data_IF_737211758334
#
_entry.id   IF_737211758334
#
_cell.length_a   1.000
_cell.length_b   1.000
_cell.length_c   1.000
_cell.angle_alpha   90.00
_cell.angle_beta   90.00
_cell.angle_gamma   90.00
#
_symmetry.space_group_name_H-M   'P 1'
#
loop_
_entity.id
_entity.type
_entity.pdbx_description
1 polymer ?
#
# COMPACT_ATOMS: atom_id res chain seq x y z
N UNK A 1 -31.51 39.49 17.78
CA UNK A 1 -30.69 40.62 17.23
C UNK A 1 -30.38 40.21 15.90
N UNK A 2 -30.67 41.04 15.20
CA UNK A 2 -30.19 40.14 13.25
C UNK A 2 -28.93 40.38 13.40
N UNK A 3 -28.02 39.41 13.34
CA UNK A 3 -27.00 39.30 12.71
C UNK A 3 -26.86 39.82 11.09
N UNK A 4 -26.22 40.74 11.03
CA UNK A 4 -25.29 41.03 9.42
C UNK A 4 -25.31 40.19 8.55
N UNK A 5 -25.82 40.49 7.28
CA UNK A 5 -25.52 39.76 6.48
C UNK A 5 -24.02 39.73 6.40
N UNK A 6 -23.54 41.10 5.92
CA UNK A 6 -22.12 41.04 6.18
C UNK A 6 -21.19 40.68 7.15
N UNK A 7 -21.98 39.89 8.46
CA UNK A 7 -20.94 39.34 9.39
C UNK A 7 -20.88 38.32 8.83
N UNK A 8 -21.83 37.19 8.45
CA UNK A 8 -22.46 35.99 8.13
C UNK A 8 -21.55 35.63 6.97
N UNK A 9 -20.99 36.52 5.95
CA UNK A 9 -20.22 36.20 5.02
C UNK A 9 -18.89 36.10 5.58
N UNK A 10 -18.62 36.96 6.16
CA UNK A 10 -17.02 36.73 6.91
C UNK A 10 -16.94 35.41 7.68
N UNK A 11 -17.95 35.21 8.57
CA UNK A 11 -18.00 34.04 9.56
C UNK A 11 -18.00 32.60 8.09
N UNK A 12 -18.55 32.80 7.53
CA UNK A 12 -18.73 31.26 6.41
C UNK A 12 -17.46 31.41 5.48
N UNK A 13 -16.75 32.71 5.26
CA UNK A 13 -15.60 32.61 3.89
C UNK A 13 -14.61 32.77 5.04
N UNK A 14 -13.87 33.11 6.32
CA UNK A 14 -12.99 33.52 6.73
C UNK A 14 -12.59 32.33 7.76
N UNK A 15 -14.24 31.53 8.65
CA UNK A 15 -13.95 30.90 9.76
C UNK A 15 -14.24 29.27 9.33
N UNK A 16 -15.43 29.04 8.75
CA UNK A 16 -15.89 27.67 7.96
C UNK A 16 -15.04 27.18 7.37
N UNK A 17 -15.20 27.64 5.99
CA UNK A 17 -14.44 27.39 4.74
C UNK A 17 -12.76 26.56 5.32
N UNK A 18 -12.05 27.92 5.88
CA UNK A 18 -10.86 27.59 6.11
C UNK A 18 -10.36 26.60 7.19
N UNK A 19 -11.61 26.49 8.41
CA UNK A 19 -11.56 25.05 9.14
C UNK A 19 -11.96 23.89 8.53
N UNK A 20 -12.94 23.78 8.21
CA UNK A 20 -13.32 22.32 7.09
C UNK A 20 -12.41 21.61 5.88
N UNK A 21 -11.70 22.86 5.68
CA UNK A 21 -10.48 22.61 4.61
C UNK A 21 -9.34 21.79 5.02
N UNK A 22 -9.12 22.58 6.25
CA UNK A 22 -7.72 21.95 7.31
C UNK A 22 -7.75 20.65 7.55
N UNK A 23 -9.19 20.98 8.69
CA UNK A 23 -9.76 19.55 8.73
C UNK A 23 -9.75 18.23 7.80
N UNK A 24 -10.61 18.87 6.87
CA UNK A 24 -10.44 17.80 5.37
C UNK A 24 -9.10 16.90 5.33
N UNK A 25 -8.24 17.87 4.66
CA UNK A 25 -6.37 17.58 4.30
C UNK A 25 -6.03 16.89 5.59
N UNK A 26 -5.88 17.32 6.74
CA UNK A 26 -5.76 16.66 8.04
C UNK A 26 -6.56 15.06 8.11
N UNK A 27 -7.69 15.03 7.85
CA UNK A 27 -8.28 13.76 7.71
C UNK A 27 -7.64 12.59 6.44
N UNK A 28 -7.48 13.15 5.22
CA UNK A 28 -7.13 12.95 4.63
C UNK A 28 -5.21 12.54 4.77
N UNK A 29 -4.47 13.05 5.35
CA UNK A 29 -3.56 11.99 6.02
C UNK A 29 -3.07 11.53 7.07
N UNK A 30 -4.29 11.91 8.09
CA UNK A 30 -4.98 10.71 8.81
C UNK A 30 -4.93 8.94 8.36
N UNK A 31 -5.74 8.66 6.55
CA UNK A 31 -6.32 7.82 6.24
C UNK A 31 -5.27 7.14 5.28
N UNK A 32 -4.19 8.12 5.45
CA UNK A 32 -3.13 7.71 4.57
C UNK A 32 -2.54 6.89 5.64
N UNK A 33 -1.75 7.15 6.87
CA UNK A 33 -1.37 6.76 7.83
C UNK A 33 -1.46 5.49 8.28
N UNK A 34 -3.06 5.32 8.34
CA UNK A 34 -3.98 4.01 8.83
C UNK A 34 -3.91 2.82 7.80
N UNK A 35 -3.94 3.01 6.72
CA UNK A 35 -3.64 1.75 5.36
C UNK A 35 -2.35 1.61 4.36
N UNK A 36 -1.30 1.88 4.96
CA UNK A 36 0.11 1.49 4.56
C UNK A 36 0.63 0.69 5.26
N UNK A 37 0.18 -0.43 5.76
CA UNK A 37 1.43 -1.11 7.15
C UNK A 37 0.65 -2.64 6.44
N UNK A 38 0.07 -2.94 5.09
CA UNK A 38 0.31 -4.58 4.62
C UNK A 38 1.56 -4.71 4.21
N UNK A 39 2.64 -4.16 4.27
CA UNK A 39 4.16 -4.08 3.69
C UNK A 39 5.04 -4.75 4.74
N UNK A 40 4.44 -4.14 5.91
CA UNK A 40 5.43 -4.55 7.02
C UNK A 40 5.88 -6.12 7.71
N UNK A 41 4.72 -6.73 7.32
CA UNK A 41 4.82 -8.00 8.34
C UNK A 41 4.72 -9.47 6.59
N UNK A 42 5.42 -10.57 7.23
CA UNK A 42 5.10 -11.76 6.17
C UNK A 42 3.35 -11.72 5.77
N UNK A 43 3.13 -12.35 4.63
CA UNK A 43 2.33 -12.15 3.75
C UNK A 43 2.56 -14.05 3.48
N UNK A 44 1.59 -13.88 3.84
CA UNK A 44 1.48 -16.02 3.35
C UNK A 44 0.32 -16.19 2.09
N UNK A 45 1.33 -17.11 1.20
CA UNK A 45 0.94 -17.44 0.03
C UNK A 45 0.45 -18.58 -0.31
N UNK A 46 0.45 -19.54 0.89
CA UNK A 46 -0.11 -20.59 0.63
C UNK A 46 0.98 -21.78 0.85
N UNK A 47 0.57 -23.23 0.51
CA UNK A 47 1.66 -24.02 0.16
C UNK A 47 0.94 -24.22 -1.45
N UNK A 48 1.71 -24.54 -1.75
CA UNK A 48 1.36 -24.99 -4.27
C UNK A 48 0.47 -26.84 -3.39
N UNK A 49 -0.11 -27.32 -4.01
CA UNK A 49 -0.88 -28.79 -4.60
C UNK A 49 0.25 -29.96 -3.80
N UNK A 50 1.63 -29.71 -4.08
CA UNK A 50 2.66 -30.66 -4.10
C UNK A 50 4.02 -29.85 -3.02
N UNK A 51 4.53 -31.36 -2.67
CA UNK A 51 5.52 -30.90 -1.73
C UNK A 51 6.53 -30.16 -2.52
N UNK A 52 7.47 -28.79 -2.16
CA UNK A 52 8.54 -27.56 -2.52
C UNK A 52 9.66 -28.55 -2.06
N UNK A 53 10.44 -28.67 -3.25
CA UNK A 53 11.78 -28.74 -3.32
C UNK A 53 12.88 -27.62 -2.40
N UNK A 54 12.55 -26.70 -3.40
CA UNK A 54 13.51 -25.40 -3.35
C UNK A 54 12.40 -24.10 -4.27
N UNK A 55 12.50 -23.20 -3.45
CA UNK A 55 12.22 -21.82 -4.19
C UNK A 55 13.18 -21.48 -5.42
N UNK A 56 12.51 -21.23 -6.20
CA UNK A 56 13.22 -20.42 -7.39
C UNK A 56 13.37 -19.25 -7.66
N UNK A 57 14.19 -18.35 -8.22
CA UNK A 57 13.93 -16.81 -9.05
C UNK A 57 12.71 -16.52 -9.02
N UNK A 58 12.25 -15.51 -8.40
CA UNK A 58 11.33 -14.28 -8.62
C UNK A 58 11.44 -13.74 -9.43
N UNK A 59 10.24 -13.46 -10.00
CA UNK A 59 10.58 -11.64 -10.83
C UNK A 59 10.20 -10.75 -9.77
N UNK A 60 9.53 -9.37 -10.31
CA UNK A 60 8.82 -8.33 -9.73
C UNK A 60 7.69 -8.89 -8.86
N UNK A 61 6.51 -9.25 -9.67
CA UNK A 61 5.36 -9.99 -9.61
C UNK A 61 5.14 -11.08 -9.24
N UNK A 62 6.15 -12.04 -9.30
CA UNK A 62 5.78 -13.45 -9.34
C UNK A 62 6.96 -14.42 -8.84
N UNK A 63 5.95 -15.40 -7.82
CA UNK A 63 7.03 -15.94 -7.44
C UNK A 63 7.35 -17.18 -7.92
N UNK A 64 8.33 -18.18 -8.41
CA UNK A 64 8.42 -19.72 -8.92
C UNK A 64 8.88 -20.50 -7.53
N UNK A 65 8.28 -21.95 -7.41
CA UNK A 65 8.52 -22.69 -7.06
C UNK A 65 9.11 -24.27 -7.79
N UNK A 66 10.08 -24.77 -7.48
CA UNK A 66 10.18 -26.01 -7.71
C UNK A 66 9.34 -27.00 -6.65
N UNK A 67 8.49 -28.05 -7.52
CA UNK A 67 8.30 -29.29 -6.54
C UNK A 67 9.28 -30.62 -6.53
N UNK A 68 9.02 -31.55 -5.42
CA UNK A 68 9.83 -32.77 -5.23
C UNK A 68 9.97 -33.59 -6.25
N UNK A 69 8.30 -34.04 -7.24
CA UNK A 69 8.71 -34.16 -8.60
C UNK A 69 8.89 -33.28 -9.81
N UNK A 70 9.99 -32.24 -8.91
CA UNK A 70 10.39 -31.48 -10.68
C UNK A 70 9.70 -30.24 -11.77
N UNK A 71 8.03 -30.93 -10.79
CA UNK A 71 7.08 -29.42 -11.74
C UNK A 71 7.43 -28.26 -11.05
N UNK A 72 6.77 -27.04 -11.66
CA UNK A 72 7.14 -25.70 -11.23
C UNK A 72 5.85 -25.34 -11.25
N UNK A 73 5.79 -24.44 -10.25
CA UNK A 73 4.26 -23.57 -9.52
C UNK A 73 5.03 -22.20 -9.58
N UNK A 74 3.76 -21.09 -10.13
CA UNK A 74 4.17 -20.08 -9.99
C UNK A 74 3.12 -19.28 -9.03
N UNK A 75 2.85 -18.17 -8.33
CA UNK A 75 2.11 -17.80 -7.75
C UNK A 75 2.38 -16.23 -8.07
N UNK A 76 1.01 -15.35 -8.09
CA UNK A 76 1.13 -13.81 -8.75
C UNK A 76 0.86 -13.22 -7.24
N UNK A 77 1.80 -12.28 -6.92
CA UNK A 77 1.91 -11.19 -6.15
C UNK A 77 0.84 -10.13 -5.86
N UNK A 78 0.19 -9.74 -7.29
CA UNK A 78 -0.35 -8.49 -6.57
C UNK A 78 -1.96 -9.03 -7.18
N UNK A 79 -2.14 -10.10 -6.62
CA UNK A 79 -3.92 -10.64 -6.53
C UNK A 79 -4.41 -10.01 -4.99
N UNK A 80 -5.44 -10.14 -5.45
CA UNK A 80 -5.94 -9.71 -4.14
C UNK A 80 -6.82 -10.88 -3.32
N UNK A 81 -6.02 -12.41 -3.85
CA UNK A 81 -6.75 -13.35 -3.20
C UNK A 81 -5.42 -14.23 -2.83
N UNK A 82 -5.53 -14.19 -1.60
CA UNK A 82 -4.59 -14.06 -0.50
C UNK A 82 -4.27 -15.64 -0.34
N UNK A 83 -4.75 -16.57 -1.00
CA UNK A 83 -4.59 -17.86 -0.49
C UNK A 83 -4.71 -19.20 -2.03
N UNK A 84 -3.95 -19.50 -1.99
CA UNK A 84 -4.09 -20.64 -3.35
C UNK A 84 -3.90 -19.61 -4.80
N UNK A 85 -3.20 -18.75 -5.03
CA UNK A 85 -2.46 -18.66 -6.05
C UNK A 85 -1.44 -19.47 -7.20
N UNK A 86 -1.63 -20.64 -6.66
CA UNK A 86 -0.46 -21.56 -7.12
C UNK A 86 -0.72 -22.51 -8.59
N UNK A 87 -0.44 -22.04 -9.68
CA UNK A 87 -0.52 -22.46 -10.86
C UNK A 87 1.27 -23.24 -11.60
N UNK A 88 0.92 -24.18 -11.96
CA UNK A 88 1.67 -25.40 -12.59
C UNK A 88 1.73 -24.87 -13.95
N UNK A 89 3.00 -24.25 -14.51
CA UNK A 89 3.85 -23.97 -15.23
C UNK A 89 4.74 -24.95 -15.85
N UNK A 90 5.55 -24.86 -17.37
CA UNK A 90 6.20 -25.92 -18.18
C UNK A 90 7.04 -25.37 -17.93
N UNK A 91 7.62 -23.87 -17.43
CA UNK A 91 8.81 -23.11 -17.86
C UNK A 91 8.91 -21.79 -17.14
N UNK A 92 9.82 -21.48 -16.72
CA UNK A 92 9.75 -19.88 -16.12
C UNK A 92 11.09 -19.33 -16.77
N UNK A 93 11.13 -18.06 -16.85
CA UNK A 93 12.53 -17.37 -17.37
C UNK A 93 12.69 -16.56 -16.05
N UNK A 94 13.97 -16.79 -15.60
CA UNK A 94 14.37 -15.73 -14.26
C UNK A 94 14.38 -14.45 -14.88
N UNK A 95 14.05 -13.58 -14.78
CA UNK A 95 13.63 -11.85 -14.86
C UNK A 95 14.43 -11.26 -14.06
N UNK A 96 14.91 -11.59 -12.75
CA UNK A 96 15.75 -10.96 -11.85
C UNK A 96 16.71 -11.47 -11.16
N UNK A 97 18.03 -10.73 -11.83
CA UNK A 97 19.44 -11.33 -10.89
C UNK A 97 19.06 -10.19 -9.32
N UNK A 98 19.71 -10.77 -8.15
CA UNK A 98 19.93 -10.53 -7.13
C UNK A 98 21.13 -9.46 -6.95
N UNK A 99 20.94 -8.25 -6.34
CA UNK A 99 21.28 -6.92 -6.96
C UNK A 99 22.10 -7.04 -5.55
N UNK A 100 23.40 -7.65 -5.42
CA UNK A 100 24.24 -7.64 -4.01
C UNK A 100 24.55 -6.44 -3.08
N UNK A 101 24.31 -5.28 -3.78
CA UNK A 101 25.36 -4.03 -3.73
C UNK A 101 24.10 -2.90 -2.87
N UNK A 102 22.75 -3.33 -2.99
CA UNK A 102 21.81 -2.87 -2.25
C UNK A 102 21.70 -3.01 -0.92
N UNK A 103 22.02 -1.64 -0.23
CA UNK A 103 22.15 -1.91 1.18
C UNK A 103 20.99 -0.98 1.79
N UNK A 104 20.40 -1.30 3.16
CA UNK A 104 20.55 -2.58 3.80
C UNK A 104 19.22 -3.39 3.88
N UNK A 105 18.80 -4.56 4.69
CA UNK A 105 18.17 -5.14 5.20
C UNK A 105 17.33 -5.17 6.55
N UNK A 106 17.28 -4.02 7.02
CA UNK A 106 17.41 -3.25 8.49
C UNK A 106 15.97 -3.59 8.60
N UNK A 107 14.82 -3.76 7.57
CA UNK A 107 13.49 -3.49 8.34
C UNK A 107 12.74 -4.98 7.85
N UNK A 108 13.54 -5.71 7.49
CA UNK A 108 12.94 -7.01 7.31
C UNK A 108 12.34 -7.92 8.83
N UNK A 109 11.36 -7.95 8.95
CA UNK A 109 11.13 -8.45 9.89
C UNK A 109 11.17 -9.86 10.50
N UNK A 110 10.99 -10.13 12.08
CA UNK A 110 11.58 -11.67 12.89
C UNK A 110 10.86 -12.83 11.41
N UNK A 111 12.04 -13.25 11.52
CA UNK A 111 11.02 -14.82 10.98
C UNK A 111 10.18 -15.45 11.30
N UNK A 112 8.97 -16.31 11.09
CA UNK A 112 8.49 -17.48 11.77
C UNK A 112 9.58 -18.41 12.28
N UNK A 113 9.04 -19.37 12.97
CA UNK A 113 9.89 -20.38 13.17
C UNK A 113 9.34 -21.86 12.20
N UNK A 114 10.64 -22.70 11.97
CA UNK A 114 10.45 -23.31 10.69
C UNK A 114 10.92 -23.06 9.53
N UNK A 115 11.44 -21.84 8.94
CA UNK A 115 12.16 -21.47 7.95
C UNK A 115 13.48 -23.02 6.97
N UNK A 116 12.94 -23.78 6.51
CA UNK A 116 13.86 -24.86 5.75
C UNK A 116 14.87 -24.06 4.12
N UNK A 117 14.00 -22.99 3.62
CA UNK A 117 15.04 -22.11 2.76
C UNK A 117 14.54 -21.06 2.46
N UNK A 118 14.95 -20.16 1.89
CA UNK A 118 14.99 -18.64 1.59
C UNK A 118 15.86 -18.42 0.32
N UNK A 119 14.66 -17.18 -0.10
CA UNK A 119 15.29 -16.44 -1.65
C UNK A 119 15.47 -15.28 -1.13
N UNK A 120 16.18 -13.89 -1.89
CA UNK A 120 16.13 -12.74 -1.57
C UNK A 120 16.45 -11.74 -2.66
N UNK A 121 15.76 -11.42 -3.14
CA UNK A 121 15.68 -10.55 -4.44
C UNK A 121 16.04 -9.31 -4.73
N UNK A 122 17.24 -8.44 -4.06
CA UNK A 122 17.37 -7.59 -4.35
C UNK A 122 17.56 -6.78 -5.44
N UNK A 123 16.76 -5.38 -5.50
CA UNK A 123 16.88 -4.19 -6.36
C UNK A 123 17.45 -2.91 -6.47
N UNK A 124 18.33 -2.13 -6.66
CA UNK A 124 18.33 -0.49 -6.71
C UNK A 124 17.87 0.02 -7.37
N UNK A 125 17.22 0.71 -7.33
CA UNK A 125 16.29 1.70 -8.13
C UNK A 125 16.93 3.02 -8.25
N UNK A 126 17.65 3.34 -9.52
CA UNK A 126 18.49 4.39 -9.86
C UNK A 126 17.57 5.22 -10.55
N UNK A 127 17.38 6.08 -9.94
CA UNK A 127 15.65 7.13 -10.29
C UNK A 127 16.34 8.60 -10.15
N UNK A 128 16.15 9.35 -10.92
CA UNK A 128 16.72 11.18 -10.47
C UNK A 128 16.04 11.40 -9.69
N UNK A 129 14.67 10.72 -9.27
CA UNK A 129 13.66 11.24 -8.07
C UNK A 129 13.34 10.65 -6.87
N UNK A 130 13.90 10.01 -7.50
CA UNK A 130 14.36 8.71 -6.17
C UNK A 130 14.95 7.73 -6.19
N UNK A 131 16.22 7.45 -4.89
CA UNK A 131 16.88 6.25 -4.71
C UNK A 131 16.03 5.60 -3.54
N UNK A 132 15.65 4.46 -4.48
CA UNK A 132 14.63 3.42 -3.81
C UNK A 132 15.28 2.05 -3.61
N UNK A 133 15.13 0.95 -2.07
CA UNK A 133 15.71 -0.68 -2.84
C UNK A 133 14.55 -1.02 -2.99
N UNK A 134 14.03 -2.04 -3.74
CA UNK A 134 13.19 -3.05 -3.97
C UNK A 134 13.45 -4.43 -3.43
N UNK A 135 13.51 -4.90 -2.17
CA UNK A 135 13.64 -5.87 -1.61
C UNK A 135 12.66 -6.75 -1.67
N UNK A 136 12.58 -8.11 -2.37
CA UNK A 136 11.84 -9.38 -1.88
C UNK A 136 12.34 -10.05 -1.23
N UNK A 137 11.74 -11.19 -0.16
CA UNK A 137 12.02 -11.74 0.63
C UNK A 137 11.01 -12.62 0.71
N UNK A 138 11.22 -14.17 0.10
CA UNK A 138 10.87 -15.28 0.16
C UNK A 138 10.98 -16.39 1.00
N UNK A 139 10.55 -17.26 1.98
CA UNK A 139 10.65 -18.23 2.38
C UNK A 139 9.82 -19.41 2.71
N UNK A 140 10.06 -20.48 2.69
CA UNK A 140 9.84 -21.70 2.95
C UNK A 140 9.33 -22.69 4.07
N UNK A 141 8.35 -22.72 5.01
CA UNK A 141 8.54 -23.42 5.91
C UNK A 141 8.64 -24.91 5.76
N UNK A 142 8.49 -25.08 6.85
CA UNK A 142 8.54 -26.83 6.92
C UNK A 142 7.18 -27.78 6.62
N UNK A 143 6.15 -26.82 6.99
CA UNK A 143 5.10 -27.59 6.45
C UNK A 143 4.54 -27.04 4.88
N UNK A 144 5.40 -26.45 4.41
CA UNK A 144 5.11 -26.63 3.00
C UNK A 144 4.70 -24.82 2.50
N UNK A 145 4.26 -24.23 3.38
CA UNK A 145 3.55 -22.59 2.94
C UNK A 145 5.04 -21.94 2.73
N UNK A 146 4.57 -21.35 1.99
CA UNK A 146 5.35 -19.97 1.65
C UNK A 146 5.09 -18.57 1.48
N UNK A 147 5.96 -17.83 2.27
CA UNK A 147 5.75 -16.44 3.04
C UNK A 147 6.47 -15.63 2.06
N UNK A 148 6.32 -14.29 2.08
CA UNK A 148 6.82 -13.39 1.17
C UNK A 148 6.64 -12.06 2.14
N UNK A 149 7.49 -11.71 1.96
CA UNK A 149 8.38 -10.12 2.67
C UNK A 149 8.48 -9.44 1.90
N UNK A 150 8.02 -7.83 1.41
CA UNK A 150 8.69 -7.08 0.47
C UNK A 150 9.07 -5.59 1.43
N UNK A 151 10.31 -5.05 0.89
CA UNK A 151 10.36 -3.53 1.18
C UNK A 151 9.91 -3.16 0.31
N UNK A 152 8.84 -1.98 1.00
CA UNK A 152 7.96 -1.12 -0.05
C UNK A 152 9.31 -0.02 -0.70
N UNK A 153 9.58 -0.11 -2.09
CA UNK A 153 10.70 0.81 -2.53
C UNK A 153 9.72 2.61 -2.40
N UNK A 154 8.37 2.84 -2.15
CA UNK A 154 8.15 3.85 -1.81
C UNK A 154 7.76 4.09 -3.08
N UNK A 155 7.42 3.54 -4.21
CA UNK A 155 7.26 3.87 -5.59
C UNK A 155 6.56 4.86 -5.70
N UNK A 156 7.02 6.16 -7.22
CA UNK A 156 6.19 7.05 -7.59
C UNK A 156 4.61 6.72 -7.67
N UNK A 157 4.49 5.66 -7.46
CA UNK A 157 2.80 5.60 -7.32
C UNK A 157 2.01 5.75 -6.02
N UNK A 158 3.32 5.74 -4.98
CA UNK A 158 2.80 6.25 -3.40
C UNK A 158 2.65 7.61 -3.04
N UNK A 159 3.85 8.15 -3.79
CA UNK A 159 3.51 9.44 -3.78
C UNK A 159 2.46 10.12 -4.60
N UNK A 160 1.71 9.57 -6.08
CA UNK A 160 0.89 9.60 -6.67
C UNK A 160 -0.86 9.24 -5.61
N UNK A 161 -0.97 8.69 -4.80
CA UNK A 161 -1.75 7.78 -3.80
C UNK A 161 -1.75 8.58 -3.02
N UNK A 162 -0.64 9.27 -2.26
CA UNK A 162 -0.64 10.45 -1.01
C UNK A 162 -1.04 11.48 -2.21
N UNK A 163 -0.61 12.21 -3.02
CA UNK A 163 -0.94 13.59 -3.72
C UNK A 163 -2.95 12.98 -4.13
N UNK A 164 -2.93 11.76 -4.21
CA UNK A 164 -4.68 11.86 -4.86
C UNK A 164 -5.37 12.00 -3.42
N UNK A 165 -4.95 10.78 -2.26
CA UNK A 165 -5.90 11.12 -1.11
C UNK A 165 -5.76 11.90 -0.63
N UNK A 166 -4.63 13.17 -0.47
CA UNK A 166 -4.37 14.70 0.34
C UNK A 166 -5.28 15.37 -0.38
N UNK A 167 -5.73 15.39 -1.84
CA UNK A 167 -6.90 16.46 -2.79
C UNK A 167 -7.89 15.60 -2.66
N UNK A 168 -8.34 14.33 -2.75
CA UNK A 168 -9.65 14.06 -2.34
C UNK A 168 -10.30 14.14 -0.56
N UNK A 169 -8.98 13.95 0.11
CA UNK A 169 -9.39 14.87 1.58
C UNK A 169 -9.62 15.84 1.74
N UNK A 170 -9.13 17.00 0.83
CA UNK A 170 -9.06 18.28 0.59
C UNK A 170 -10.49 18.65 -0.15
N UNK A 171 -10.61 17.73 -0.75
CA UNK A 171 -11.98 18.05 -1.98
C UNK A 171 -13.14 17.53 -1.18
N UNK A 172 -13.00 16.49 -0.54
CA UNK A 172 -14.18 16.46 0.51
C UNK A 172 -14.22 17.77 1.66
N UNK A 173 -13.50 18.11 2.42
CA UNK A 173 -14.18 19.36 3.02
C UNK A 173 -14.12 20.62 2.74
N UNK A 174 -13.71 20.69 1.10
CA UNK A 174 -14.43 22.35 0.51
C UNK A 174 -16.00 21.50 0.51
N UNK A 175 -16.11 20.29 -0.21
CA UNK A 175 -17.68 20.07 -0.09
C UNK A 175 -18.36 20.19 0.77
N UNK A 176 -17.79 19.59 2.04
CA UNK A 176 -18.86 19.61 3.15
C UNK A 176 -18.82 21.05 3.50
N UNK A 177 -17.54 21.97 3.47
CA UNK A 177 -17.73 23.52 4.06
C UNK A 177 -18.80 24.40 3.09
N UNK A 178 -19.04 24.08 1.67
CA UNK A 178 -20.30 24.44 1.11
C UNK A 178 -21.43 24.31 1.47
N UNK A 179 -21.67 22.85 1.97
CA UNK A 179 -22.92 22.10 1.87
C UNK A 179 -23.37 23.17 3.42
N UNK A 180 -22.82 22.97 4.59
CA UNK A 180 -22.63 23.55 5.71
C UNK A 180 -23.30 24.62 5.52
N UNK A 181 -22.55 25.65 4.73
CA UNK A 181 -22.78 27.14 4.39
C UNK A 181 -24.29 27.13 3.87
N UNK A 182 -24.36 25.89 3.05
CA UNK A 182 -25.95 26.34 2.73
C UNK A 182 -26.79 26.08 3.50
N UNK A 183 -26.85 24.65 3.94
CA UNK A 183 -27.56 24.33 5.54
C UNK A 183 -28.04 25.69 6.19
N UNK A 184 -26.82 26.56 6.55
CA UNK A 184 -27.26 27.64 8.05
C UNK A 184 -28.07 28.54 7.37
N UNK A 185 -27.81 28.75 5.44
CA UNK A 185 -28.23 29.96 4.84
C UNK A 185 -30.02 29.31 4.51
N UNK A 186 -30.56 28.14 4.67
CA UNK A 186 -31.43 27.47 4.38
C UNK A 186 -32.49 27.31 5.94
N UNK A 187 -32.16 27.17 6.90
CA UNK A 187 -32.35 26.70 7.75
C UNK A 187 -32.91 28.13 8.45
N UNK A 188 -32.77 29.19 8.13
CA UNK A 188 -33.34 30.15 8.58
C UNK A 188 -33.23 31.05 10.26
N UNK A 189 -32.20 30.34 10.51
CA UNK A 189 -31.44 30.51 11.80
C UNK A 189 -31.22 32.08 11.69
N UNK A 190 -30.98 32.70 10.16
CA UNK A 190 -30.46 33.62 9.72
C UNK A 190 -31.84 34.68 8.71
N UNK A 191 -32.38 34.02 8.61
CA UNK A 191 -33.70 34.50 8.70
C UNK A 191 -35.18 34.59 9.18
N UNK A 192 -35.23 34.75 10.61
CA UNK A 192 -36.82 35.16 11.07
C UNK A 192 -37.20 37.02 10.72
N UNK A 193 -38.36 36.62 10.03
CA UNK A 193 -38.21 38.53 9.92
C UNK A 193 -38.24 39.52 11.03
#
# INVERSE_FOLDING_TARGET
MKVNNSIQVLISGCIILPVFSILGCILGLMVHNYGSEPYKAWKNLGAPPVEIKKLLVADKDTIYVQSTDDRIFSCYRATQYDQDCWNQVNSFSPVWEDDPSCSPLDDIPPEPEGVIDRLINRRCIDSPVLQANEISVYILLTDGTVMQWISDPGGPNEVDLFYRKVYVGCLIGVIGSAVASFLLFKSGLIFSP
#
